data_IF_417221272366
#
_entry.id   IF_417221272366
#
_cell.length_a   1.000
_cell.length_b   1.000
_cell.length_c   1.000
_cell.angle_alpha   90.00
_cell.angle_beta   90.00
_cell.angle_gamma   90.00
#
_symmetry.space_group_name_H-M   'P 1'
#
loop_
_entity.id
_entity.type
_entity.pdbx_description
1 polymer ?
#
# COMPACT_ATOMS: atom_id res chain seq x y z
N UNK A 1 -27.13 -5.46 4.05
CA UNK A 1 -27.99 -6.54 4.01
C UNK A 1 -26.82 -7.37 4.98
N UNK A 2 -25.77 -7.22 4.41
CA UNK A 2 -24.30 -8.52 5.48
C UNK A 2 -24.78 -8.71 6.95
N UNK A 3 -24.96 -7.37 7.57
CA UNK A 3 -25.21 -7.22 9.18
C UNK A 3 -26.24 -8.30 9.73
N UNK A 4 -27.27 -8.05 8.48
CA UNK A 4 -28.80 -9.08 8.99
C UNK A 4 -28.48 -9.93 9.07
N UNK A 5 -27.30 -10.92 8.73
CA UNK A 5 -27.42 -12.92 8.24
C UNK A 5 -26.34 -12.64 9.57
N UNK A 6 -25.48 -12.17 10.06
CA UNK A 6 -25.11 -12.22 11.88
C UNK A 6 -26.29 -12.80 12.72
N UNK A 7 -25.96 -13.17 13.48
CA UNK A 7 -26.26 -13.37 15.11
C UNK A 7 -25.74 -12.73 15.50
N UNK A 8 -26.41 -12.25 16.54
CA UNK A 8 -25.72 -11.15 18.02
C UNK A 8 -24.36 -11.83 18.37
N UNK A 9 -23.26 -11.18 18.50
CA UNK A 9 -22.23 -11.70 18.71
C UNK A 9 -21.22 -12.64 17.57
N UNK A 10 -21.63 -12.67 16.40
CA UNK A 10 -21.32 -13.42 15.19
C UNK A 10 -20.59 -12.01 14.49
N UNK A 11 -19.18 -13.32 14.30
CA UNK A 11 -18.14 -12.37 13.30
C UNK A 11 -18.38 -12.27 11.80
N UNK A 12 -17.73 -10.99 11.93
CA UNK A 12 -17.05 -10.67 10.19
C UNK A 12 -15.94 -10.29 10.21
N UNK A 13 -15.33 -10.86 9.07
CA UNK A 13 -14.07 -10.88 8.86
C UNK A 13 -14.01 -10.41 7.27
N UNK A 14 -13.37 -9.26 7.42
CA UNK A 14 -13.05 -8.52 6.58
C UNK A 14 -11.91 -8.81 5.74
N UNK A 15 -11.35 -8.92 4.37
CA UNK A 15 -10.25 -8.90 4.18
C UNK A 15 -10.32 -8.24 2.51
N UNK A 16 -9.18 -7.25 2.83
CA UNK A 16 -9.50 -6.26 1.46
C UNK A 16 -8.06 -5.84 1.16
N UNK A 17 -7.51 -5.53 -0.40
CA UNK A 17 -6.44 -4.44 -0.56
C UNK A 17 -6.42 -3.65 0.12
N UNK A 18 -5.09 -3.16 0.85
CA UNK A 18 -4.53 -2.27 1.86
C UNK A 18 -4.32 -0.91 0.85
N UNK A 19 -4.82 0.13 1.11
CA UNK A 19 -4.63 1.18 0.46
C UNK A 19 -4.26 1.11 -1.33
N UNK A 20 -5.36 0.51 -1.94
CA UNK A 20 -5.17 0.10 -3.38
C UNK A 20 -5.09 1.23 -4.20
N UNK A 21 -4.28 1.59 -5.71
CA UNK A 21 -3.88 1.54 -6.94
C UNK A 21 -5.43 2.25 -7.60
N UNK A 22 -6.35 2.55 -7.50
CA UNK A 22 -7.30 2.77 -7.95
C UNK A 22 -7.01 3.26 -9.36
N UNK A 23 -6.19 3.86 -9.72
CA UNK A 23 -6.28 4.76 -11.30
C UNK A 23 -5.71 3.76 -12.32
N UNK A 24 -5.51 2.43 -11.73
CA UNK A 24 -5.26 0.97 -12.28
C UNK A 24 -6.53 0.60 -13.23
N UNK A 25 -7.95 1.49 -12.53
CA UNK A 25 -8.89 0.61 -12.41
C UNK A 25 -9.82 1.77 -13.60
N UNK A 26 -9.05 2.67 -14.02
CA UNK A 26 -10.13 4.02 -14.74
C UNK A 26 -9.40 3.82 -16.04
N UNK A 27 -9.29 2.90 -16.52
CA UNK A 27 -9.15 2.67 -18.50
C UNK A 27 -10.05 2.08 -18.82
N UNK A 28 -10.45 2.54 -20.40
CA UNK A 28 -11.27 2.76 -21.10
C UNK A 28 -11.05 0.85 -21.94
N UNK A 29 -10.30 0.45 -21.40
CA UNK A 29 -10.18 -1.29 -21.95
C UNK A 29 -10.73 -2.03 -20.95
N UNK A 30 -10.83 -1.66 -19.56
CA UNK A 30 -11.62 -2.90 -18.55
C UNK A 30 -12.88 -3.87 -19.38
N UNK A 31 -12.70 -5.05 -19.21
CA UNK A 31 -13.83 -5.53 -18.85
C UNK A 31 -15.17 -5.47 -18.37
N UNK A 32 -14.50 -4.86 -17.54
CA UNK A 32 -16.15 -4.63 -16.38
C UNK A 32 -16.26 -3.14 -15.72
N UNK A 33 -17.32 -2.40 -15.94
CA UNK A 33 -17.54 -1.24 -16.06
C UNK A 33 -17.47 -0.14 -14.28
N UNK A 34 -17.18 -1.74 -13.26
CA UNK A 34 -16.88 -1.89 -12.25
C UNK A 34 -16.65 -2.29 -11.66
N UNK A 35 -14.89 -2.09 -11.10
CA UNK A 35 -13.66 -2.74 -10.98
C UNK A 35 -12.83 -2.21 -9.32
N UNK A 36 -12.65 -2.85 -8.37
CA UNK A 36 -12.52 -2.52 -7.35
C UNK A 36 -12.68 -1.04 -7.21
N UNK A 37 -13.96 -0.55 -6.75
CA UNK A 37 -14.95 0.79 -6.62
C UNK A 37 -13.99 1.95 -5.80
N UNK A 38 -12.98 1.16 -4.66
CA UNK A 38 -12.63 2.10 -3.09
C UNK A 38 -11.76 1.40 -2.71
N UNK A 39 -10.33 2.12 -2.40
CA UNK A 39 -9.15 1.80 -1.52
C UNK A 39 -9.71 1.87 -0.18
N UNK A 40 -9.12 1.02 0.80
CA UNK A 40 -9.45 0.64 2.07
C UNK A 40 -8.02 0.98 2.64
N UNK A 41 -8.09 1.66 3.84
CA UNK A 41 -7.31 1.50 5.41
C UNK A 41 -8.13 0.93 6.92
N UNK A 42 -7.41 1.28 7.16
CA UNK A 42 -7.86 0.82 8.98
C UNK A 42 -8.56 1.89 9.21
N UNK A 43 -8.65 2.76 9.15
CA UNK A 43 -9.47 3.76 9.86
C UNK A 43 -11.00 3.83 8.38
N UNK A 44 -10.99 3.82 7.48
CA UNK A 44 -11.98 3.74 7.01
C UNK A 44 -12.56 2.09 6.73
N UNK A 45 -12.34 1.52 7.64
CA UNK A 45 -12.99 0.08 8.09
C UNK A 45 -13.69 0.39 9.08
N UNK A 46 -12.77 0.74 10.06
CA UNK A 46 -13.32 1.03 11.38
C UNK A 46 -14.08 2.02 11.08
N UNK A 47 -14.62 3.50 10.63
CA UNK A 47 -15.36 4.12 10.53
C UNK A 47 -16.81 3.65 9.71
N UNK A 48 -16.85 2.77 9.11
CA UNK A 48 -17.58 1.94 8.07
C UNK A 48 -18.66 1.15 9.52
N UNK A 49 -17.39 0.37 10.17
CA UNK A 49 -17.99 -1.18 10.60
C UNK A 49 -18.57 -0.47 11.96
N UNK A 50 -17.25 -0.06 12.80
CA UNK A 50 -17.82 0.28 14.43
C UNK A 50 -18.71 1.60 14.34
N UNK A 51 -18.58 2.69 13.60
CA UNK A 51 -19.43 3.78 13.77
C UNK A 51 -20.94 3.61 12.91
N UNK A 52 -20.99 3.53 11.47
CA UNK A 52 -22.08 2.91 10.54
C UNK A 52 -23.27 2.32 11.17
N UNK A 53 -22.17 1.08 11.50
CA UNK A 53 -22.71 -0.50 11.63
C UNK A 53 -22.90 -0.99 13.01
N UNK A 54 -22.03 -0.01 14.05
CA UNK A 54 -22.27 -0.39 15.63
C UNK A 54 -21.64 -1.72 15.64
N UNK A 55 -20.78 -2.24 14.83
CA UNK A 55 -19.66 -3.20 15.01
C UNK A 55 -18.66 -3.13 16.56
N UNK A 56 -18.12 -4.36 17.43
CA UNK A 56 -17.21 -4.01 17.78
C UNK A 56 -16.00 -4.56 17.07
N UNK A 57 -15.13 -3.62 17.19
CA UNK A 57 -13.56 -4.25 16.38
C UNK A 57 -13.20 -4.89 17.62
N UNK A 58 -12.94 -6.23 16.85
CA UNK A 58 -11.96 -7.24 17.45
C UNK A 58 -10.77 -6.90 17.34
N UNK A 59 -9.81 -7.36 15.89
CA UNK A 59 -8.79 -7.07 15.77
C UNK A 59 -8.11 -6.72 14.44
N UNK A 60 -7.44 -6.32 14.15
CA UNK A 60 -6.84 -6.53 12.96
C UNK A 60 -5.23 -7.09 12.45
N UNK A 61 -4.93 -7.35 11.21
CA UNK A 61 -3.94 -8.04 11.07
C UNK A 61 -3.68 -7.49 9.17
N UNK A 62 -2.19 -7.22 8.70
CA UNK A 62 -1.91 -6.96 7.54
C UNK A 62 -1.24 -7.94 7.11
N UNK A 63 -1.32 -8.61 5.62
CA UNK A 63 -0.67 -9.84 5.14
C UNK A 63 0.60 -9.31 4.60
N UNK A 64 1.71 -9.96 5.36
CA UNK A 64 3.29 -9.86 4.66
C UNK A 64 3.46 -8.88 3.44
N UNK A 65 4.85 -8.29 3.44
CA UNK A 65 5.01 -7.40 2.60
C UNK A 65 4.96 -8.24 0.90
N UNK A 66 3.71 -7.93 0.07
CA UNK A 66 3.81 -8.12 -1.14
C UNK A 66 4.53 -7.63 -1.95
N UNK A 67 5.81 -8.01 -2.40
CA UNK A 67 6.66 -6.75 -3.90
C UNK A 67 5.77 -7.02 -4.63
N UNK A 68 4.54 -5.86 -4.89
CA UNK A 68 4.05 -5.09 -5.55
C UNK A 68 4.80 -4.48 -6.63
N UNK A 69 5.87 -4.57 -7.73
CA UNK A 69 5.94 -3.40 -8.25
C UNK A 69 5.27 -2.68 -8.70
N UNK A 70 6.47 -1.16 -8.99
CA UNK A 70 5.45 -0.33 -9.00
C UNK A 70 3.92 -0.15 -9.20
N UNK A 71 3.06 0.62 -8.42
CA UNK A 71 3.20 1.55 -7.35
C UNK A 71 2.77 1.56 -5.81
N UNK A 72 3.59 2.01 -4.90
CA UNK A 72 3.43 2.81 -4.00
C UNK A 72 3.98 2.53 -3.00
N UNK A 73 5.77 3.70 -3.04
CA UNK A 73 6.03 4.17 -2.15
C UNK A 73 5.71 5.49 -1.85
N UNK A 74 5.66 6.44 -0.93
CA UNK A 74 5.13 7.81 -1.01
C UNK A 74 6.81 8.29 -0.83
N UNK A 75 7.90 7.66 -0.93
CA UNK A 75 8.83 8.95 -2.00
C UNK A 75 8.76 8.60 -3.06
N UNK A 76 8.34 9.72 -3.65
CA UNK A 76 8.11 10.01 -5.04
C UNK A 76 9.70 10.10 -5.56
N UNK A 77 10.29 8.79 -5.86
CA UNK A 77 11.33 8.01 -6.50
C UNK A 77 11.24 8.72 -7.90
N UNK A 78 11.76 9.84 -8.32
CA UNK A 78 12.01 10.28 -9.19
C UNK A 78 12.28 9.42 -10.48
N UNK A 79 11.09 9.10 -11.65
CA UNK A 79 11.37 8.22 -12.77
C UNK A 79 12.14 9.01 -13.52
N UNK A 80 13.57 8.30 -14.53
CA UNK A 80 13.96 8.98 -15.34
C UNK A 80 12.92 10.08 -16.52
N UNK A 81 12.43 9.66 -16.36
CA UNK A 81 11.01 10.48 -17.36
C UNK A 81 10.69 11.58 -16.66
N UNK A 82 11.13 11.80 -15.13
CA UNK A 82 10.37 13.10 -14.45
C UNK A 82 11.42 14.39 -14.92
N UNK A 83 11.15 15.50 -15.06
CA UNK A 83 11.95 16.52 -15.55
C UNK A 83 12.20 17.17 -14.27
N UNK A 84 12.03 16.78 -13.13
CA UNK A 84 12.75 17.01 -11.85
C UNK A 84 14.17 16.16 -11.54
N UNK A 85 14.02 15.26 -12.18
CA UNK A 85 15.67 14.06 -11.86
C UNK A 85 16.62 14.55 -12.70
N UNK A 86 15.74 14.86 -13.94
CA UNK A 86 16.58 15.41 -15.54
C UNK A 86 17.14 16.71 -14.72
N UNK A 87 16.34 17.67 -14.38
CA UNK A 87 17.51 18.93 -14.25
C UNK A 87 17.72 18.70 -12.61
N UNK A 88 17.75 18.22 -11.85
CA UNK A 88 18.54 17.53 -10.67
C UNK A 88 19.98 17.10 -11.16
N UNK A 89 19.88 16.15 -11.83
CA UNK A 89 20.98 15.58 -12.35
C UNK A 89 21.90 16.43 -13.56
N UNK A 90 21.32 17.24 -13.99
CA UNK A 90 22.39 18.64 -15.37
C UNK A 90 22.33 19.63 -14.70
N UNK A 91 22.11 20.01 -13.39
CA UNK A 91 22.65 21.25 -13.11
C UNK A 91 23.57 21.18 -11.90
N UNK A 92 24.54 21.79 -11.50
CA UNK A 92 25.29 22.34 -10.78
C UNK A 92 24.90 22.68 -9.20
N UNK A 93 23.61 23.25 -9.41
CA UNK A 93 23.37 24.15 -7.95
C UNK A 93 22.94 23.69 -7.09
N UNK A 94 24.02 23.95 -6.22
CA UNK A 94 23.97 23.70 -4.97
C UNK A 94 22.87 23.72 -3.98
N UNK A 95 21.33 24.22 -4.48
CA UNK A 95 19.66 24.18 -4.04
C UNK A 95 19.08 23.28 -4.96
N UNK A 96 20.00 21.90 -5.76
CA UNK A 96 19.81 20.72 -6.10
C UNK A 96 20.22 19.36 -5.70
N UNK A 97 21.39 19.41 -4.82
CA UNK A 97 22.23 18.38 -4.22
C UNK A 97 21.67 17.33 -3.44
N UNK A 98 20.49 18.04 -2.71
CA UNK A 98 19.85 16.62 -1.43
C UNK A 98 19.04 16.42 -2.99
N UNK A 99 18.33 17.06 -3.84
CA UNK A 99 17.58 16.16 -4.77
C UNK A 99 18.12 15.21 -5.89
N UNK A 100 19.64 15.53 -6.48
CA UNK A 100 21.04 14.96 -7.13
C UNK A 100 20.54 13.64 -6.23
N UNK A 101 20.79 13.57 -4.79
CA UNK A 101 21.63 12.48 -4.43
C UNK A 101 20.36 11.48 -3.86
N UNK A 102 19.00 11.84 -3.75
CA UNK A 102 17.96 11.50 -3.50
C UNK A 102 17.30 10.60 -4.91
N UNK A 103 18.50 10.99 -6.10
CA UNK A 103 17.90 10.57 -7.60
C UNK A 103 18.46 9.57 -8.22
N UNK A 104 19.77 9.27 -6.76
CA UNK A 104 20.56 8.39 -7.80
C UNK A 104 20.34 6.62 -7.35
N UNK A 105 19.17 6.16 -6.60
CA UNK A 105 18.70 5.19 -6.70
C UNK A 105 17.38 5.12 -7.75
N UNK A 106 17.16 4.70 -8.64
CA UNK A 106 16.20 3.96 -9.34
C UNK A 106 15.32 2.94 -8.78
N UNK A 107 14.07 3.50 -8.89
CA UNK A 107 12.92 2.48 -8.40
C UNK A 107 12.89 0.55 -8.44
N UNK A 108 14.11 0.41 -10.28
CA UNK A 108 14.56 -0.93 -10.26
C UNK A 108 15.35 -1.24 -9.16
N UNK A 109 16.88 -0.59 -9.06
CA UNK A 109 17.62 -1.01 -7.97
C UNK A 109 17.28 -0.99 -6.65
N UNK A 110 16.19 -0.41 -6.20
CA UNK A 110 16.15 -0.44 -5.01
C UNK A 110 14.84 -1.94 -4.89
N UNK A 111 14.01 -2.04 -5.69
CA UNK A 111 13.38 -3.30 -5.76
C UNK A 111 14.61 -4.77 -6.02
N UNK A 112 15.70 -4.32 -6.72
CA UNK A 112 16.12 -5.33 -6.81
C UNK A 112 16.95 -5.51 -5.84
N UNK A 113 17.82 -4.28 -4.61
CA UNK A 113 18.08 -5.00 -3.68
C UNK A 113 17.18 -4.85 -2.02
N UNK A 114 16.04 -5.07 -2.40
CA UNK A 114 15.07 -5.61 -1.45
C UNK A 114 14.29 -6.89 -1.46
N UNK A 115 14.37 -7.56 -2.62
CA UNK A 115 14.32 -8.87 -3.23
C UNK A 115 15.88 -9.42 -2.96
N UNK A 116 16.96 -9.03 -3.21
CA UNK A 116 18.34 -9.09 -2.64
C UNK A 116 18.65 -9.45 -1.33
N UNK A 117 17.88 -8.15 -0.51
CA UNK A 117 17.84 -7.99 1.19
C UNK A 117 16.99 -9.28 1.72
N UNK A 118 15.70 -9.74 1.41
CA UNK A 118 15.02 -10.66 1.50
C UNK A 118 15.00 -12.21 1.46
N UNK A 119 15.99 -12.59 -0.07
CA UNK A 119 16.54 -13.54 0.01
C UNK A 119 17.79 -14.48 0.80
N UNK A 120 19.08 -13.35 0.44
CA UNK A 120 19.88 -13.10 1.15
C UNK A 120 20.64 -13.02 2.81
N UNK A 121 19.63 -11.82 3.22
CA UNK A 121 19.40 -11.68 4.23
C UNK A 121 18.18 -11.97 5.34
N UNK A 122 17.26 -12.47 5.21
CA UNK A 122 15.85 -12.78 5.77
C UNK A 122 15.66 -12.63 7.01
N UNK A 123 16.43 -12.30 8.12
CA UNK A 123 16.31 -11.95 9.42
C UNK A 123 16.49 -10.01 9.76
N UNK A 124 17.06 -9.90 8.95
CA UNK A 124 17.37 -7.97 8.69
C UNK A 124 16.17 -7.87 7.79
N UNK A 125 15.71 -8.26 6.82
CA UNK A 125 14.79 -7.79 5.70
C UNK A 125 13.75 -8.32 6.92
N UNK A 126 13.32 -9.46 7.82
CA UNK A 126 12.30 -9.39 8.26
C UNK A 126 11.93 -8.31 9.36
N UNK A 127 13.42 -7.43 10.19
CA UNK A 127 13.25 -6.12 10.78
C UNK A 127 12.80 -5.05 10.09
N UNK A 128 13.25 -5.24 8.65
CA UNK A 128 13.27 -3.68 7.92
C UNK A 128 11.90 -3.66 6.67
N UNK A 129 11.43 -4.34 6.59
CA UNK A 129 10.44 -4.22 5.63
C UNK A 129 9.44 -3.73 5.79
N UNK A 130 8.65 -3.91 7.42
CA UNK A 130 8.05 -3.11 8.19
C UNK A 130 7.19 -1.60 8.08
N UNK A 131 8.96 -1.12 7.74
CA UNK A 131 9.30 0.19 7.29
C UNK A 131 9.71 0.42 6.02
N UNK A 132 9.71 -0.42 5.06
CA UNK A 132 10.16 0.01 3.78
C UNK A 132 9.19 -0.55 2.49
N UNK A 133 7.87 -1.32 2.90
CA UNK A 133 6.93 -2.06 2.43
C UNK A 133 5.75 -2.41 2.86
N UNK A 134 5.19 -1.46 1.89
CA UNK A 134 3.88 -1.25 2.60
C UNK A 134 2.83 -3.09 2.33
N UNK A 135 2.03 -3.13 2.81
CA UNK A 135 1.21 -4.67 3.07
C UNK A 135 0.01 -4.37 2.02
N UNK A 136 0.23 -5.69 1.74
CA UNK A 136 -1.03 -5.73 0.34
C UNK A 136 -2.46 -5.50 0.65
N UNK A 137 -2.57 -6.25 1.69
CA UNK A 137 -3.91 -6.86 2.32
C UNK A 137 -3.98 -6.27 3.99
N UNK A 138 -5.23 -5.99 3.94
CA UNK A 138 -5.76 -5.78 6.15
C UNK A 138 -7.16 -7.03 5.85
N UNK A 139 -6.90 -7.37 7.06
CA UNK A 139 -7.71 -8.09 7.32
C UNK A 139 -8.24 -7.43 8.95
N UNK A 140 -9.15 -7.05 9.03
CA UNK A 140 -10.14 -6.86 10.14
C UNK A 140 -11.34 -7.47 10.62
N UNK A 141 -11.53 -8.03 11.97
CA UNK A 141 -12.27 -8.82 12.43
C UNK A 141 -12.86 -7.96 13.34
N UNK A 142 -14.43 -7.92 12.93
CA UNK A 142 -15.61 -7.09 13.93
C UNK A 142 -16.29 -8.45 14.35
N UNK A 143 -17.03 -7.88 15.30
CA UNK A 143 -18.29 -8.63 16.21
C UNK A 143 -19.53 -7.90 16.29
N UNK A 144 -20.42 -8.42 15.72
CA UNK A 144 -22.09 -7.56 15.90
C UNK A 144 -22.62 -7.95 17.57
N UNK A 145 -22.81 -6.86 17.91
CA UNK A 145 -23.68 -6.00 18.54
C UNK A 145 -24.94 -6.95 19.93
#
# INVERSE_FOLDING_TARGET
>A
QLLRVLRRGGTLIVRVPYKDDLDAYVTDDQAYEFIHVRSFDLAALRLNFERIFQMEFVEHSTVAPYLKGHPRMKLRLLREADVARQRAIESDSPALDLLRRATQVTAEEYMDWLYALRDNEPELFGELATGLVEPLEINVVFRKR
#
